data_IF_343609303592
#
_entry.id   IF_343609303592
#
_cell.length_a   1.000
_cell.length_b   1.000
_cell.length_c   1.000
_cell.angle_alpha   90.00
_cell.angle_beta   90.00
_cell.angle_gamma   90.00
#
_symmetry.space_group_name_H-M   'P 1'
#
loop_
_entity.id
_entity.type
_entity.pdbx_description
1 polymer ?
#
# COMPACT_ATOMS: atom_id res chain seq x y z
N UNK A 1 -4.37 -13.83 8.81
CA UNK A 1 -5.31 -14.24 9.82
C UNK A 1 -5.72 -15.51 9.28
N UNK A 2 -6.27 -15.37 7.91
CA UNK A 2 -6.79 -15.97 7.11
C UNK A 2 -6.06 -17.70 6.33
N UNK A 3 -4.28 -17.09 6.23
CA UNK A 3 -3.76 -18.02 5.90
C UNK A 3 -2.75 -18.62 6.81
N UNK A 4 -2.74 -18.33 8.22
CA UNK A 4 -2.23 -18.51 9.03
C UNK A 4 -0.25 -18.45 8.95
N UNK A 5 -0.09 -18.76 10.08
CA UNK A 5 1.54 -18.35 10.37
C UNK A 5 2.57 -18.15 9.11
N UNK A 6 2.41 -19.04 8.07
CA UNK A 6 3.08 -19.18 6.75
C UNK A 6 3.01 -17.83 6.30
N UNK A 7 2.23 -17.06 6.23
CA UNK A 7 1.79 -15.60 5.63
C UNK A 7 2.87 -14.80 6.33
N UNK A 8 3.37 -15.13 7.16
CA UNK A 8 4.47 -14.14 7.82
C UNK A 8 5.56 -14.21 6.96
N UNK A 9 6.23 -15.65 6.54
CA UNK A 9 7.04 -15.60 5.91
C UNK A 9 7.09 -14.81 4.51
N UNK A 10 6.10 -15.17 3.96
CA UNK A 10 5.66 -14.43 2.69
C UNK A 10 5.59 -12.87 2.25
N UNK A 11 5.15 -12.64 3.82
CA UNK A 11 5.28 -10.99 4.05
C UNK A 11 6.71 -10.37 4.03
N UNK A 12 7.69 -11.03 4.69
CA UNK A 12 8.76 -10.65 4.99
C UNK A 12 9.32 -10.91 4.12
N UNK A 13 9.56 -11.63 3.57
CA UNK A 13 10.44 -12.17 2.33
C UNK A 13 10.11 -11.11 0.80
N UNK A 14 8.47 -10.64 1.12
CA UNK A 14 8.02 -10.48 -0.40
C UNK A 14 8.42 -8.76 0.16
N UNK A 15 8.29 -8.30 1.61
CA UNK A 15 8.44 -6.94 1.52
C UNK A 15 10.41 -6.39 1.42
N UNK A 16 11.32 -7.75 1.67
CA UNK A 16 12.69 -7.47 1.75
C UNK A 16 13.13 -7.24 -0.07
N UNK A 17 12.60 -8.77 -0.18
CA UNK A 17 13.54 -9.09 -1.86
C UNK A 17 12.71 -8.20 -3.34
N UNK A 18 11.01 -8.20 -2.85
CA UNK A 18 10.30 -7.64 -3.64
C UNK A 18 9.80 -6.00 -3.80
N UNK A 19 9.67 -5.63 -2.59
CA UNK A 19 8.70 -4.67 -2.51
C UNK A 19 10.19 -3.07 -1.66
N UNK A 20 11.15 -3.58 -1.28
CA UNK A 20 11.70 -3.24 -0.84
C UNK A 20 12.79 -2.33 -2.01
N UNK A 21 13.31 -3.37 -3.07
CA UNK A 21 14.26 -3.63 -3.91
C UNK A 21 12.56 -2.48 -4.97
N UNK A 22 11.93 -2.85 -5.25
CA UNK A 22 10.90 -2.17 -6.22
C UNK A 22 11.14 -0.73 -5.97
N UNK A 23 10.75 -0.50 -5.05
CA UNK A 23 10.66 1.04 -4.07
C UNK A 23 11.91 1.53 -4.94
N UNK A 24 12.96 1.07 -4.23
CA UNK A 24 14.31 1.57 -4.00
C UNK A 24 15.14 2.13 -5.94
N UNK A 25 14.72 1.03 -6.59
CA UNK A 25 14.83 0.89 -7.79
C UNK A 25 14.14 2.38 -8.60
N UNK A 26 12.91 1.99 -8.32
CA UNK A 26 12.00 3.16 -9.04
C UNK A 26 12.09 4.53 -8.75
N UNK A 27 12.17 4.89 -7.28
CA UNK A 27 12.47 5.99 -6.28
C UNK A 27 13.92 6.79 -7.12
N UNK A 28 14.81 5.58 -7.33
CA UNK A 28 16.30 6.06 -7.59
C UNK A 28 16.40 6.70 -8.81
N UNK A 29 15.87 5.67 -10.13
CA UNK A 29 15.88 5.91 -11.45
C UNK A 29 14.41 7.02 -11.38
N UNK A 30 13.47 7.53 -10.94
CA UNK A 30 12.94 8.63 -11.09
C UNK A 30 13.50 10.13 -10.48
N UNK A 31 14.14 9.40 -9.90
CA UNK A 31 15.33 10.98 -9.21
C UNK A 31 16.51 11.37 -9.82
N UNK A 32 17.05 10.37 -10.50
CA UNK A 32 17.82 10.42 -11.42
C UNK A 32 17.31 11.02 -12.76
N UNK A 33 16.02 11.04 -12.95
CA UNK A 33 15.35 11.38 -14.16
C UNK A 33 14.55 13.23 -14.08
N UNK A 34 14.81 13.43 -12.94
CA UNK A 34 14.60 14.56 -12.16
C UNK A 34 12.86 14.42 -11.70
N UNK A 35 12.40 13.27 -11.02
CA UNK A 35 11.20 13.24 -10.58
C UNK A 35 10.02 12.72 -11.40
N UNK A 36 10.16 11.92 -12.80
CA UNK A 36 9.19 12.10 -13.79
C UNK A 36 8.70 10.34 -13.01
N UNK A 37 7.46 9.96 -13.99
CA UNK A 37 6.58 9.10 -13.59
C UNK A 37 7.15 7.75 -13.97
N UNK A 38 6.49 6.75 -13.84
CA UNK A 38 6.93 5.23 -14.79
C UNK A 38 6.44 5.56 -16.01
N UNK A 39 5.58 5.84 -16.00
CA UNK A 39 5.23 6.00 -17.84
C UNK A 39 6.21 6.52 -18.82
N UNK A 40 6.44 7.60 -17.72
CA UNK A 40 7.63 8.45 -18.81
C UNK A 40 9.09 7.71 -18.50
N UNK A 41 9.44 7.02 -17.78
CA UNK A 41 10.47 6.10 -17.76
C UNK A 41 10.73 4.91 -18.60
N UNK A 42 9.71 4.53 -18.67
CA UNK A 42 9.31 3.23 -19.48
C UNK A 42 9.05 3.65 -21.16
N UNK A 43 8.78 4.87 -21.32
CA UNK A 43 8.72 5.11 -22.54
C UNK A 43 9.96 5.64 -23.17
N UNK A 44 10.66 6.18 -22.73
CA UNK A 44 12.20 6.62 -22.79
C UNK A 44 12.86 5.33 -22.98
N UNK A 45 12.80 4.09 -22.06
CA UNK A 45 13.24 2.77 -22.62
C UNK A 45 13.00 1.86 -23.38
N UNK A 46 11.71 2.00 -23.36
CA UNK A 46 10.75 0.98 -24.57
C UNK A 46 9.72 1.16 -25.69
N UNK A 47 9.84 2.84 -25.55
CA UNK A 47 9.54 3.88 -26.40
C UNK A 47 8.10 4.10 -26.38
N UNK A 48 7.78 5.38 -27.47
CA UNK A 48 6.25 6.32 -26.96
C UNK A 48 4.93 5.32 -27.19
N UNK A 49 5.18 3.91 -28.03
CA UNK A 49 3.62 3.45 -27.35
C UNK A 49 3.24 2.34 -26.16
N UNK A 50 4.48 2.18 -25.55
CA UNK A 50 4.46 1.38 -24.66
C UNK A 50 4.16 2.46 -23.18
N UNK A 51 4.67 4.09 -23.59
CA UNK A 51 4.02 4.98 -22.54
C UNK A 51 2.59 4.96 -22.65
N UNK A 52 2.06 4.96 -23.33
CA UNK A 52 0.48 5.40 -23.76
C UNK A 52 -0.15 4.15 -23.02
N UNK A 53 0.59 3.23 -23.45
CA UNK A 53 -0.36 1.96 -22.93
C UNK A 53 -0.20 1.99 -21.51
N UNK A 54 0.98 2.32 -20.85
CA UNK A 54 0.96 2.66 -19.34
C UNK A 54 0.00 3.53 -18.65
N UNK A 55 0.80 5.07 -19.33
CA UNK A 55 -0.58 5.98 -19.31
C UNK A 55 -2.06 5.03 -18.73
N UNK A 56 -2.48 4.88 -20.04
CA UNK A 56 -3.78 4.05 -19.92
C UNK A 56 -4.37 3.05 -19.16
N UNK A 57 -3.21 2.11 -18.40
CA UNK A 57 -3.11 1.18 -17.60
C UNK A 57 -2.94 2.09 -15.87
N UNK A 58 -2.39 2.91 -15.84
CA UNK A 58 -2.04 3.87 -15.25
C UNK A 58 -3.58 4.30 -14.44
N UNK A 59 -3.88 4.78 -15.38
CA UNK A 59 -5.50 5.73 -15.11
C UNK A 59 -6.39 4.68 -14.92
N UNK A 60 -6.62 3.34 -15.18
CA UNK A 60 -7.90 2.74 -14.92
C UNK A 60 -7.50 2.17 -13.49
N UNK A 61 -6.16 1.58 -13.14
CA UNK A 61 -5.74 1.27 -12.26
C UNK A 61 -5.65 2.14 -10.89
N UNK A 62 -5.39 3.41 -11.15
CA UNK A 62 -5.96 4.55 -10.21
C UNK A 62 -7.16 4.83 -9.60
N UNK A 63 -8.28 4.61 -10.97
CA UNK A 63 -9.13 4.90 -10.68
C UNK A 63 -9.96 3.57 -9.63
N UNK A 64 -9.79 2.88 -9.99
CA UNK A 64 -9.93 1.39 -9.56
C UNK A 64 -9.98 1.52 -8.02
N UNK A 65 -8.34 2.17 -7.86
CA UNK A 65 -8.06 1.70 -6.36
C UNK A 65 -8.47 2.50 -5.70
N UNK A 66 -9.02 3.76 -6.29
CA UNK A 66 -9.46 5.02 -6.16
C UNK A 66 -10.96 4.57 -5.21
N UNK A 67 -11.83 4.17 -6.40
CA UNK A 67 -12.93 3.69 -5.96
C UNK A 67 -13.20 2.69 -4.53
N UNK A 68 -12.27 1.59 -4.56
CA UNK A 68 -11.72 0.63 -3.23
C UNK A 68 -11.41 1.62 -1.85
N UNK A 69 -10.74 2.62 -1.89
CA UNK A 69 -10.55 3.52 -0.70
C UNK A 69 -11.46 4.58 -0.59
N UNK A 70 -12.72 4.73 -1.30
CA UNK A 70 -14.17 5.22 -1.17
C UNK A 70 -15.00 4.10 -0.55
N UNK A 71 -15.15 3.12 -1.02
CA UNK A 71 -16.13 1.72 -0.76
C UNK A 71 -15.53 1.21 0.74
N UNK A 72 -14.72 0.95 0.76
CA UNK A 72 -13.81 0.23 1.96
C UNK A 72 -14.41 1.26 3.63
N UNK A 73 -13.59 2.53 3.26
CA UNK A 73 -14.30 3.11 4.62
C UNK A 73 -15.80 3.23 4.82
N UNK A 74 -16.41 3.34 3.95
CA UNK A 74 -18.01 3.51 3.73
C UNK A 74 -18.88 2.12 4.39
N UNK A 75 -18.13 1.12 3.79
CA UNK A 75 -18.66 -0.44 4.53
C UNK A 75 -18.38 -0.37 5.79
N UNK A 76 -17.15 0.07 5.93
CA UNK A 76 -17.13 -0.17 8.18
C UNK A 76 -17.69 0.79 8.37
N UNK A 77 -17.55 2.03 8.13
CA UNK A 77 -18.63 3.24 9.11
C UNK A 77 -20.22 2.67 9.01
N UNK A 78 -20.36 2.52 7.82
CA UNK A 78 -22.09 1.43 7.63
C UNK A 78 -22.52 0.82 9.15
N UNK A 79 -21.16 -0.10 9.42
CA UNK A 79 -21.59 -0.98 10.56
C UNK A 79 -21.24 -0.06 11.84
N UNK A 80 -21.50 1.07 11.68
CA UNK A 80 -21.15 1.73 13.05
C UNK A 80 -22.60 2.66 12.82
N UNK A 81 -22.99 3.72 12.34
CA UNK A 81 -24.62 4.43 12.10
C UNK A 81 -23.98 4.91 10.33
N UNK A 82 -25.85 4.92 10.09
CA UNK A 82 -25.92 5.52 8.92
C UNK A 82 -26.00 4.43 7.65
N UNK A 83 -25.91 4.91 6.23
CA UNK A 83 -26.00 3.92 5.55
C UNK A 83 -24.74 3.77 4.53
N UNK A 84 -24.48 3.30 3.36
CA UNK A 84 -23.34 2.66 2.41
C UNK A 84 -23.05 4.08 1.83
N UNK A 85 -23.97 4.42 1.23
CA UNK A 85 -24.20 5.25 0.18
C UNK A 85 -24.14 6.86 0.67
N UNK A 86 -24.74 7.15 2.17
CA UNK A 86 -24.49 7.86 2.59
C UNK A 86 -22.92 8.45 2.27
N UNK A 87 -22.48 7.20 2.87
CA UNK A 87 -20.82 7.74 3.65
C UNK A 87 -19.83 7.50 2.68
N UNK A 88 -20.60 7.20 1.32
CA UNK A 88 -19.76 6.85 -0.14
C UNK A 88 -19.69 8.61 -0.75
N UNK A 89 -21.32 9.90 -0.46
CA UNK A 89 -21.03 10.74 -0.97
C UNK A 89 -20.39 11.76 0.19
N UNK A 90 -20.60 11.43 1.35
CA UNK A 90 -19.86 12.33 2.22
C UNK A 90 -17.95 12.10 2.10
N UNK A 91 -17.68 10.61 1.53
CA UNK A 91 -16.59 10.58 1.67
C UNK A 91 -15.71 10.94 -0.24
N UNK A 92 -16.32 11.04 -0.97
CA UNK A 92 -16.49 11.22 -2.13
C UNK A 92 -15.93 12.97 -2.31
N UNK A 93 -17.26 13.80 -1.51
CA UNK A 93 -17.24 15.01 -1.21
C UNK A 93 -16.00 15.53 -0.60
N UNK A 94 -15.52 14.78 0.19
CA UNK A 94 -14.43 15.02 1.51
C UNK A 94 -13.38 14.80 -0.20
N UNK A 95 -12.82 14.04 -0.70
CA UNK A 95 -11.98 14.02 -1.19
C UNK A 95 -11.79 15.14 -3.17
N UNK A 96 -12.89 15.21 -3.04
CA UNK A 96 -13.27 16.01 -4.06
C UNK A 96 -12.77 17.74 -3.60
N UNK A 97 -13.00 18.24 -2.52
CA UNK A 97 -12.61 18.96 -1.61
C UNK A 97 -11.43 18.91 -1.52
N UNK A 98 -10.69 17.82 -0.97
CA UNK A 98 -9.18 17.60 -1.02
C UNK A 98 -8.32 17.95 -1.95
N UNK A 99 -9.02 17.62 -3.32
CA UNK A 99 -8.52 17.44 -4.66
C UNK A 99 -8.07 19.33 -4.97
N UNK A 100 -9.07 20.01 -4.20
CA UNK A 100 -9.04 21.15 -4.59
C UNK A 100 -8.02 22.56 -3.65
N UNK A 101 -8.12 21.69 -2.63
CA UNK A 101 -6.73 22.08 -1.57
C UNK A 101 -5.29 22.25 -2.19
N UNK A 102 -4.31 22.78 -1.94
CA UNK A 102 -2.74 22.75 -2.50
C UNK A 102 -2.60 22.00 -1.84
N UNK A 103 -1.95 20.63 -2.21
CA UNK A 103 -1.74 19.19 -1.46
C UNK A 103 -0.13 19.38 -0.73
N UNK A 104 0.33 20.30 -1.01
CA UNK A 104 1.85 20.77 0.03
C UNK A 104 1.70 21.37 1.16
N UNK A 105 0.69 22.05 1.27
CA UNK A 105 0.90 23.23 3.09
C UNK A 105 -0.26 22.30 3.39
N UNK A 106 -1.08 21.59 2.67
CA UNK A 106 -2.66 21.04 4.15
C UNK A 106 -1.73 19.33 4.43
N UNK A 107 -1.25 18.57 3.86
CA UNK A 107 -0.82 17.35 3.44
C UNK A 107 0.50 17.83 4.62
N UNK A 108 1.97 18.76 4.56
CA UNK A 108 2.70 18.81 5.45
C UNK A 108 2.05 19.40 6.63
N UNK A 109 1.34 20.00 6.73
CA UNK A 109 0.51 20.28 8.11
C UNK A 109 -0.16 19.28 9.11
N UNK A 110 -1.17 18.43 8.27
CA UNK A 110 -1.99 17.53 8.61
C UNK A 110 -1.18 15.87 8.93
N UNK A 111 -0.23 16.16 7.82
CA UNK A 111 0.27 14.10 8.27
C UNK A 111 0.75 13.98 9.31
N UNK A 112 1.62 14.63 10.49
CA UNK A 112 2.29 14.83 11.04
C UNK A 112 0.98 14.14 11.99
N UNK A 113 -0.20 14.37 12.35
CA UNK A 113 -1.24 14.05 13.35
C UNK A 113 -1.90 12.67 12.66
N UNK A 114 -1.88 12.41 11.57
CA UNK A 114 -2.31 11.18 11.03
C UNK A 114 -1.08 10.23 11.28
N UNK A 115 0.43 10.56 11.27
CA UNK A 115 1.50 9.68 11.61
C UNK A 115 1.60 8.79 13.12
N UNK A 116 1.13 10.26 14.12
CA UNK A 116 0.71 9.93 15.30
C UNK A 116 -0.13 9.11 15.98
N UNK A 117 -1.27 9.83 15.48
CA UNK A 117 -2.40 8.43 15.44
C UNK A 117 -2.41 6.99 14.71
N UNK A 118 -1.66 6.66 14.11
CA UNK A 118 -1.24 5.69 13.17
C UNK A 118 -0.32 4.99 14.10
N UNK A 119 0.66 5.40 14.74
CA UNK A 119 1.76 4.97 15.79
C UNK A 119 1.20 4.90 17.16
N UNK A 120 0.34 5.69 17.44
CA UNK A 120 -1.28 4.88 18.90
C UNK A 120 -1.72 3.97 18.64
N UNK A 121 -2.03 4.66 17.65
CA UNK A 121 -3.18 2.74 17.31
C UNK A 121 -2.80 1.39 17.01
N UNK A 122 -1.45 1.59 16.54
CA UNK A 122 -0.16 0.72 16.65
C UNK A 122 0.20 0.43 18.05
N UNK A 123 0.72 1.29 18.77
CA UNK A 123 1.22 1.09 20.19
C UNK A 123 0.13 0.33 21.15
N UNK A 124 -1.61 0.81 20.89
CA UNK A 124 -2.17 0.47 21.90
C UNK A 124 -2.86 -1.23 21.12
N UNK A 125 -2.52 -1.45 19.80
CA UNK A 125 -3.24 -3.15 19.59
C UNK A 125 -1.69 -3.56 20.15
N UNK A 126 -0.37 -3.38 20.45
CA UNK A 126 0.92 -4.16 20.77
C UNK A 126 0.48 -4.10 22.39
N UNK A 127 0.19 -3.22 22.89
CA UNK A 127 -0.21 -3.70 24.40
C UNK A 127 -1.69 -4.37 24.64
N UNK A 128 -2.47 -4.34 23.94
CA UNK A 128 -3.83 -5.27 24.00
C UNK A 128 -3.41 -6.85 23.69
N UNK A 129 -2.48 -6.75 22.71
CA UNK A 129 -1.91 -7.84 22.42
C UNK A 129 -1.17 -8.71 23.25
N UNK A 130 -0.23 -8.05 23.76
CA UNK A 130 0.67 -8.31 25.61
C UNK A 130 -0.91 -8.57 26.66
N UNK A 131 -1.14 -7.60 27.08
CA UNK A 131 -1.97 -7.96 27.70
C UNK A 131 -3.05 -8.77 27.84
N UNK A 132 -3.67 -9.56 26.64
CA UNK A 132 -4.65 -10.53 26.26
C UNK A 132 -3.77 -12.05 25.73
N UNK A 133 -2.93 -11.93 25.32
CA UNK A 133 -1.98 -12.98 25.20
C UNK A 133 -2.28 -14.37 24.38
N UNK A 134 -3.08 -13.33 23.19
CA UNK A 134 -4.01 -15.05 22.30
C UNK A 134 -2.95 -15.83 22.29
N UNK A 135 -3.25 -17.24 22.41
CA UNK A 135 -2.26 -18.47 21.70
C UNK A 135 -2.44 -18.07 20.04
N UNK A 136 -0.97 -17.56 20.16
CA UNK A 136 -0.64 -17.95 18.85
C UNK A 136 -0.09 -18.53 18.27
N UNK A 137 -0.40 -19.35 16.99
CA UNK A 137 0.27 -20.98 16.45
C UNK A 137 1.73 -20.74 16.14
N UNK A 138 1.97 -21.31 16.65
CA UNK A 138 3.71 -21.60 16.27
C UNK A 138 3.95 -21.63 14.87
N UNK A 139 5.02 -21.15 14.34
CA UNK A 139 5.46 -20.92 13.28
C UNK A 139 5.22 -22.07 12.12
N UNK A 140 5.74 -23.35 12.81
CA UNK A 140 5.81 -24.60 12.43
C UNK A 140 4.78 -25.62 12.30
N UNK A 141 3.72 -25.22 12.90
CA UNK A 141 2.40 -26.25 12.36
C UNK A 141 1.28 -25.34 11.61
N UNK A 142 2.09 -24.36 11.31
CA UNK A 142 0.90 -23.59 10.05
C UNK A 142 1.88 -23.62 8.90
N UNK A 143 2.62 -23.94 8.29
CA UNK A 143 3.23 -23.79 7.35
C UNK A 143 2.29 -24.39 6.41
N UNK A 144 1.47 -24.83 6.19
CA UNK A 144 -0.05 -25.34 5.32
C UNK A 144 -1.00 -24.42 5.42
N UNK A 145 -1.39 -24.43 4.25
CA UNK A 145 -2.68 -23.81 3.83
C UNK A 145 -3.83 -24.10 4.99
N UNK A 146 -3.53 -23.53 6.37
CA UNK A 146 -5.32 -23.60 7.04
C UNK A 146 -6.17 -22.90 6.26
N UNK A 147 -6.43 -21.87 5.55
CA UNK A 147 -6.98 -21.49 4.84
C UNK A 147 -8.25 -22.65 3.76
N UNK A 148 -7.90 -23.43 3.68
CA UNK A 148 -8.64 -24.28 3.36
C UNK A 148 -9.36 -25.67 3.72
N UNK A 149 -9.24 -25.46 5.30
CA UNK A 149 -9.57 -25.83 6.32
C UNK A 149 -10.95 -25.75 6.83
N UNK A 150 -11.13 -24.20 6.58
CA UNK A 150 -12.05 -23.32 7.34
C UNK A 150 -13.26 -23.24 5.64
N UNK A 151 -12.36 -23.33 4.82
CA UNK A 151 -13.09 -22.37 3.20
C UNK A 151 -12.22 -23.43 2.37
N UNK A 152 -12.65 -24.26 1.31
CA UNK A 152 -12.02 -24.60 0.07
C UNK A 152 -12.65 -23.44 -1.25
N UNK A 153 -12.72 -22.42 -0.78
CA UNK A 153 -13.38 -21.49 -2.22
C UNK A 153 -11.88 -21.11 -2.57
N UNK A 154 -11.39 -20.65 -3.92
CA UNK A 154 -10.52 -20.15 -4.52
C UNK A 154 -9.73 -18.98 -3.83
N UNK A 155 -10.75 -17.70 -3.17
CA UNK A 155 -9.96 -16.98 -2.34
C UNK A 155 -9.31 -17.27 -1.21
N UNK A 156 -9.28 -18.79 -0.57
CA UNK A 156 -8.32 -19.69 -0.20
C UNK A 156 -7.33 -20.47 -0.01
N UNK A 157 -6.68 -20.68 -1.52
CA UNK A 157 -5.50 -21.28 -2.21
C UNK A 157 -4.17 -19.65 -2.09
N UNK A 158 -3.47 -20.66 -1.79
CA UNK A 158 -2.00 -19.93 -0.86
C UNK A 158 -1.75 -19.34 -2.30
N UNK A 159 -1.92 -20.07 -3.67
CA UNK A 159 -1.06 -19.23 -4.77
C UNK A 159 -2.40 -19.47 -5.68
N UNK A 160 -3.16 -18.24 -6.03
CA UNK A 160 -2.28 -16.96 -6.18
C UNK A 160 -2.38 -16.17 -5.11
N UNK A 161 -3.67 -16.79 -4.02
CA UNK A 161 -4.59 -15.14 -3.67
C UNK A 161 -3.50 -14.97 -2.28
N UNK A 162 -2.89 -15.52 -1.60
CA UNK A 162 -1.84 -14.95 -0.73
C UNK A 162 -0.91 -14.23 -1.01
N UNK A 163 -0.25 -14.70 -2.42
CA UNK A 163 0.50 -13.75 -3.21
C UNK A 163 -0.15 -12.31 -3.81
N UNK A 164 -1.21 -12.75 -4.38
CA UNK A 164 -1.38 -11.40 -4.65
C UNK A 164 -2.09 -10.27 -3.81
N UNK A 165 -2.60 -10.88 -2.58
CA UNK A 165 -2.44 -9.84 -1.31
C UNK A 165 -1.80 -9.28 -0.98
N UNK A 166 -0.02 -10.13 -1.00
CA UNK A 166 1.24 -9.76 -0.11
C UNK A 166 1.55 -8.52 -1.53
N UNK A 167 1.37 -9.19 -2.76
CA UNK A 167 1.89 -8.06 -3.54
C UNK A 167 1.31 -6.78 -3.63
N UNK A 168 -0.10 -6.47 -3.29
CA UNK A 168 -0.85 -5.37 -2.97
C UNK A 168 -0.05 -4.85 -1.86
N UNK A 169 0.33 -5.23 -0.98
CA UNK A 169 0.76 -4.42 -0.01
C UNK A 169 2.55 -3.69 -0.27
N UNK A 170 3.23 -5.01 -0.62
CA UNK A 170 4.55 -4.97 -0.90
C UNK A 170 4.91 -3.82 -2.29
N UNK A 171 4.12 -4.43 -3.25
CA UNK A 171 4.01 -3.96 -4.81
C UNK A 171 3.47 -3.31 -5.39
N UNK A 172 2.55 -2.24 -4.23
CA UNK A 172 1.60 -1.37 -4.05
C UNK A 172 1.53 -0.37 -6.07
N UNK A 173 0.17 -0.24 -6.59
CA UNK A 173 0.37 0.81 -7.54
C UNK A 173 0.87 1.98 -6.77
N UNK A 174 0.41 2.24 -5.79
CA UNK A 174 0.75 3.76 -5.20
C UNK A 174 1.85 3.68 -5.34
N UNK A 175 3.05 3.10 -5.20
CA UNK A 175 4.32 3.13 -5.13
C UNK A 175 4.96 3.78 -6.34
N UNK A 176 4.39 3.67 -7.66
CA UNK A 176 4.38 4.12 -8.60
C UNK A 176 3.90 5.86 -8.82
N UNK A 177 3.28 6.37 -7.90
CA UNK A 177 3.18 7.51 -8.03
C UNK A 177 4.15 8.95 -7.15
N UNK A 178 4.26 7.74 -5.74
CA UNK A 178 4.36 8.21 -5.00
C UNK A 178 6.24 8.12 -5.06
N UNK A 179 6.62 7.35 -5.41
CA UNK A 179 8.23 7.33 -5.68
C UNK A 179 8.76 8.57 -6.71
N UNK A 180 8.21 8.97 -7.49
CA UNK A 180 8.04 10.79 -8.10
C UNK A 180 8.13 11.48 -7.46
N UNK A 181 7.02 11.88 -6.52
CA UNK A 181 6.95 12.61 -5.66
C UNK A 181 8.19 12.31 -4.57
N UNK A 182 8.53 11.59 -4.15
CA UNK A 182 9.03 11.58 -2.89
C UNK A 182 10.40 12.02 -3.41
N UNK A 183 11.37 11.38 -4.74
CA UNK A 183 12.21 11.84 -5.76
C UNK A 183 12.08 13.54 -5.88
N UNK A 184 11.40 13.78 -6.32
CA UNK A 184 11.44 15.55 -6.32
C UNK A 184 11.85 16.19 -4.92
N UNK A 185 11.26 15.63 -3.91
CA UNK A 185 11.34 16.07 -2.39
C UNK A 185 12.76 15.66 -1.65
N UNK A 186 14.09 15.19 -2.70
CA UNK A 186 15.03 14.39 -1.89
C UNK A 186 16.44 15.75 -2.06
N UNK A 187 16.86 15.99 -1.30
CA UNK A 187 18.08 17.31 -1.53
C UNK A 187 19.40 16.07 -1.89
N UNK A 188 19.67 14.43 -2.31
CA UNK A 188 20.88 13.42 -2.09
C UNK A 188 20.44 12.11 -2.37
N UNK A 189 21.29 11.77 -3.21
CA UNK A 189 20.96 10.20 -3.49
C UNK A 189 21.25 9.24 -2.44
N UNK A 190 21.89 10.01 -1.80
CA UNK A 190 22.45 9.27 -0.28
C UNK A 190 21.15 8.94 0.55
N UNK A 191 19.97 9.72 0.44
CA UNK A 191 18.86 9.39 1.22
C UNK A 191 18.12 8.72 0.88
N UNK A 192 18.51 7.76 -0.86
CA UNK A 192 17.25 7.09 -0.86
C UNK A 192 17.63 5.72 -0.63
N UNK A 193 18.55 5.04 0.16
CA UNK A 193 18.44 3.54 0.53
C UNK A 193 17.72 3.80 2.04
N UNK A 194 18.05 4.80 2.55
CA UNK A 194 17.10 4.91 3.96
C UNK A 194 15.57 5.44 3.92
N UNK A 195 15.22 6.01 2.97
CA UNK A 195 13.61 6.35 2.24
C UNK A 195 13.15 5.25 1.53
N UNK A 196 13.73 5.21 0.51
CA UNK A 196 13.14 3.95 -0.14
C UNK A 196 12.85 2.49 0.28
N UNK A 197 14.10 2.02 0.71
CA UNK A 197 14.50 0.48 0.86
C UNK A 197 13.99 0.69 2.73
N UNK A 198 14.38 1.19 3.48
CA UNK A 198 14.63 1.47 5.12
C UNK A 198 13.38 1.57 5.56
N UNK A 199 12.41 2.54 4.63
CA UNK A 199 11.29 2.57 5.18
C UNK A 199 10.16 1.21 4.88
N UNK A 200 10.12 0.34 4.21
CA UNK A 200 10.03 -0.82 4.09
C UNK A 200 10.32 -1.78 4.57
N UNK A 201 11.41 -1.98 5.23
CA UNK A 201 11.40 -3.07 6.02
C UNK A 201 11.29 -2.56 7.58
N UNK A 202 11.29 -1.51 8.33
CA UNK A 202 10.57 -0.90 8.98
C UNK A 202 8.90 -1.05 9.49
#
# INVERSE_FOLDING_TARGET
AKFGPSAYLWIVFGCIFAGATHDYLSGMISMRKGGVGLPEVIGDVLGERTRKLMLVFSVVLLTMVGAVFVYSPAEILDGMAGTTTMWIIIIFAYYFIATMLPVDKVIGRIYPIFAFSLLFMAGALMVVLFLKWPSVPELWDGLGNKALTVDSSWSSQLYPCLFITIACGAISGFHATQSPLMGRCMKSERMGRPIFYGAMIT
#
